data_IF_108855527922
#
_entry.id   IF_108855527922
#
_cell.length_a   1.000
_cell.length_b   1.000
_cell.length_c   1.000
_cell.angle_alpha   90.00
_cell.angle_beta   90.00
_cell.angle_gamma   90.00
#
_symmetry.space_group_name_H-M   'P 1'
#
loop_
_entity.id
_entity.type
_entity.pdbx_description
1 polymer ?
#
# COMPACT_ATOMS: atom_id res chain seq x y z
N UNK A 1 -8.35 -43.66 21.59
CA UNK A 1 -7.28 -44.54 20.97
C UNK A 1 -8.53 -44.69 19.47
N UNK A 2 -7.80 -44.81 18.60
CA UNK A 2 -8.24 -45.40 17.16
C UNK A 2 -9.09 -44.13 16.21
N UNK A 3 -8.53 -43.42 15.59
CA UNK A 3 -8.50 -43.03 14.50
C UNK A 3 -7.37 -42.66 13.66
N UNK A 4 -6.11 -42.94 14.27
CA UNK A 4 -4.97 -42.55 13.62
C UNK A 4 -4.47 -43.09 12.35
N UNK A 5 -5.28 -44.55 11.86
CA UNK A 5 -4.59 -45.68 11.42
C UNK A 5 -5.34 -46.12 9.94
N UNK A 6 -5.71 -44.78 9.26
CA UNK A 6 -6.59 -45.17 7.77
C UNK A 6 -5.75 -44.80 6.36
N UNK A 7 -4.76 -44.30 6.77
CA UNK A 7 -4.11 -43.07 5.94
C UNK A 7 -2.84 -43.71 5.26
N UNK A 8 -2.19 -44.51 5.29
CA UNK A 8 -0.79 -45.27 5.20
C UNK A 8 -0.64 -45.95 4.05
N UNK A 9 -1.45 -46.49 3.53
CA UNK A 9 -1.29 -47.34 2.22
C UNK A 9 -1.55 -46.34 0.46
N UNK A 10 -0.76 -45.40 0.46
CA UNK A 10 -0.56 -45.31 -1.16
C UNK A 10 0.28 -44.42 -1.58
N UNK A 11 1.39 -44.60 -1.29
CA UNK A 11 2.25 -44.14 -2.36
C UNK A 11 3.41 -45.49 -2.71
N UNK A 12 3.09 -46.30 -3.56
CA UNK A 12 4.00 -46.91 -4.53
C UNK A 12 4.24 -46.50 -5.57
N UNK A 13 5.31 -45.26 -6.08
CA UNK A 13 5.54 -44.89 -7.66
C UNK A 13 4.64 -43.72 -8.01
N UNK A 14 4.87 -42.85 -6.77
CA UNK A 14 4.99 -41.00 -7.70
C UNK A 14 5.41 -40.25 -7.15
N UNK A 15 5.91 -39.06 -8.21
CA UNK A 15 6.82 -38.18 -7.80
C UNK A 15 6.56 -36.78 -6.58
N UNK A 16 7.70 -36.99 -5.90
CA UNK A 16 7.50 -36.15 -4.17
C UNK A 16 7.53 -34.71 -4.32
N UNK A 17 6.52 -33.77 -5.58
CA UNK A 17 6.16 -32.67 -5.65
C UNK A 17 4.70 -32.98 -5.77
N UNK A 18 4.20 -33.64 -5.57
CA UNK A 18 2.63 -33.90 -6.09
C UNK A 18 1.66 -34.31 -4.24
N UNK A 19 2.92 -35.26 -3.95
CA UNK A 19 2.57 -35.63 -2.78
C UNK A 19 2.57 -34.32 -1.81
N UNK A 20 3.33 -33.31 -1.84
CA UNK A 20 3.22 -32.02 -1.02
C UNK A 20 2.30 -31.35 -0.90
N UNK A 21 1.49 -31.21 -2.73
CA UNK A 21 0.00 -30.27 -2.49
C UNK A 21 -1.16 -31.16 -2.24
N UNK A 22 -1.18 -32.25 -1.85
CA UNK A 22 -2.37 -32.84 -1.53
C UNK A 22 -2.17 -32.70 0.29
N UNK A 23 -1.18 -32.76 0.62
CA UNK A 23 -1.20 -32.73 2.45
C UNK A 23 -1.84 -31.51 2.96
N UNK A 24 -1.06 -30.33 2.02
CA UNK A 24 -2.22 -28.90 2.14
C UNK A 24 -3.37 -28.72 1.92
N UNK A 25 -4.41 -29.88 1.11
CA UNK A 25 -5.63 -29.49 0.52
C UNK A 25 -6.19 -30.40 1.94
N UNK A 26 -6.08 -31.08 2.44
CA UNK A 26 -6.52 -31.87 3.08
C UNK A 26 -6.52 -31.45 5.20
N UNK A 27 -5.60 -30.19 4.86
CA UNK A 27 -5.43 -29.61 6.21
C UNK A 27 -5.91 -28.21 6.19
N UNK A 28 -6.70 -27.87 5.05
CA UNK A 28 -7.84 -26.83 5.14
C UNK A 28 -8.96 -27.11 5.15
N UNK A 29 -9.47 -28.42 5.10
CA UNK A 29 -10.91 -28.50 5.09
C UNK A 29 -11.30 -28.92 6.56
N UNK A 30 -10.90 -29.15 7.61
CA UNK A 30 -10.93 -29.53 8.96
C UNK A 30 -11.16 -28.77 10.15
N UNK A 31 -11.08 -27.34 9.54
CA UNK A 31 -10.95 -25.91 10.20
C UNK A 31 -12.19 -25.75 10.79
N UNK A 32 -12.74 -25.39 11.69
CA UNK A 32 -14.10 -25.01 12.42
C UNK A 32 -14.89 -23.26 11.91
N UNK A 33 -14.12 -22.83 11.22
CA UNK A 33 -14.34 -21.41 10.47
C UNK A 33 -15.37 -21.35 9.70
N UNK A 34 -15.80 -22.40 8.92
CA UNK A 34 -16.22 -22.59 8.15
C UNK A 34 -18.04 -22.63 8.38
N UNK A 35 -18.14 -23.18 9.52
CA UNK A 35 -19.38 -23.11 10.23
C UNK A 35 -19.84 -21.23 10.30
N UNK A 36 -18.99 -20.54 10.91
CA UNK A 36 -18.91 -19.28 11.21
C UNK A 36 -19.89 -18.10 10.17
N UNK A 37 -19.55 -18.92 8.81
CA UNK A 37 -20.10 -17.49 7.53
C UNK A 37 -21.23 -18.05 7.52
N UNK A 38 -22.10 -18.70 7.45
CA UNK A 38 -23.92 -19.36 7.46
C UNK A 38 -24.89 -18.48 8.15
N UNK A 39 -24.15 -17.78 9.09
CA UNK A 39 -25.08 -17.08 10.20
C UNK A 39 -25.27 -15.67 10.09
N UNK A 40 -24.81 -14.83 9.12
CA UNK A 40 -24.36 -13.47 9.56
C UNK A 40 -25.67 -12.89 7.84
N UNK A 41 -26.47 -12.92 8.13
CA UNK A 41 -27.56 -12.46 7.26
C UNK A 41 -28.59 -11.48 7.67
N UNK A 42 -28.62 -11.45 9.02
CA UNK A 42 -29.86 -10.56 9.97
C UNK A 42 -29.53 -10.14 10.88
N UNK A 43 -28.41 -8.82 10.94
CA UNK A 43 -28.43 -7.45 11.87
C UNK A 43 -27.10 -6.83 11.60
N UNK A 44 -27.81 -5.96 11.19
CA UNK A 44 -27.27 -4.71 10.24
C UNK A 44 -26.59 -3.54 10.90
N UNK A 45 -27.29 -3.17 11.96
CA UNK A 45 -27.54 -1.90 12.02
C UNK A 45 -26.79 -1.38 13.75
N UNK A 46 -26.32 -2.56 14.66
CA UNK A 46 -26.06 -2.21 16.00
C UNK A 46 -24.21 -2.90 16.01
N UNK A 47 -24.31 -3.47 15.05
CA UNK A 47 -22.38 -3.84 14.97
C UNK A 47 -21.49 -2.81 13.98
N UNK A 48 -22.10 -1.97 13.06
CA UNK A 48 -21.23 -0.76 12.86
C UNK A 48 -21.13 0.13 13.50
N UNK A 49 -21.87 0.74 14.75
CA UNK A 49 -21.57 1.72 15.65
C UNK A 49 -20.46 0.90 16.95
N UNK A 50 -20.44 -0.60 16.98
CA UNK A 50 -19.64 -0.91 18.24
C UNK A 50 -18.90 -1.09 17.47
N UNK A 51 -18.04 -2.20 16.09
CA UNK A 51 -17.36 -1.58 15.17
C UNK A 51 -15.89 -0.18 15.66
N UNK A 52 -16.67 1.13 15.34
CA UNK A 52 -16.57 2.30 15.05
C UNK A 52 -15.34 2.35 16.42
N UNK A 53 -16.62 2.28 17.55
CA UNK A 53 -16.15 2.79 18.81
C UNK A 53 -15.07 2.08 19.04
N UNK A 54 -15.10 0.71 18.91
CA UNK A 54 -13.42 0.03 19.39
C UNK A 54 -12.44 0.69 18.32
N UNK A 55 -12.78 0.90 17.20
CA UNK A 55 -11.56 1.04 16.19
C UNK A 55 -11.29 2.60 16.90
N UNK A 56 -12.05 3.91 16.78
CA UNK A 56 -11.78 5.05 17.50
C UNK A 56 -11.24 4.97 19.03
N UNK A 57 -11.46 3.70 19.88
CA UNK A 57 -10.56 3.81 20.75
C UNK A 57 -9.10 2.98 20.79
N UNK A 58 -8.98 2.07 20.01
CA UNK A 58 -7.93 1.81 19.51
C UNK A 58 -6.90 2.98 18.76
N UNK A 59 -7.53 3.66 18.12
CA UNK A 59 -6.27 4.58 17.63
C UNK A 59 -5.98 5.64 18.85
N UNK A 60 -7.08 5.64 19.89
CA UNK A 60 -6.52 6.55 20.82
C UNK A 60 -6.05 6.04 21.59
N UNK A 61 -5.68 4.77 21.88
CA UNK A 61 -5.00 3.85 22.84
C UNK A 61 -3.62 4.10 22.31
N UNK A 62 -3.18 4.00 20.86
CA UNK A 62 -1.59 4.13 19.76
C UNK A 62 -1.07 5.23 20.23
N UNK A 63 -2.04 6.41 20.00
CA UNK A 63 -1.67 8.05 20.32
C UNK A 63 -1.27 8.52 21.41
N UNK A 64 -2.20 7.90 22.56
CA UNK A 64 -1.40 7.33 23.52
C UNK A 64 -0.23 6.98 23.87
N UNK A 65 -0.21 5.84 23.45
CA UNK A 65 0.96 5.41 23.42
C UNK A 65 2.42 5.64 22.86
N UNK A 66 2.23 6.48 21.68
CA UNK A 66 2.76 7.10 20.94
C UNK A 66 3.61 8.41 21.52
N UNK A 67 2.50 9.32 22.08
CA UNK A 67 2.47 9.86 22.95
C UNK A 67 3.26 9.87 24.51
N UNK A 68 3.22 8.84 24.79
CA UNK A 68 3.97 8.42 26.27
C UNK A 68 5.63 7.74 25.58
N UNK A 69 5.83 7.48 24.45
CA UNK A 69 7.28 6.87 24.09
C UNK A 69 7.79 7.92 23.77
N UNK A 70 7.07 9.06 23.18
CA UNK A 70 7.43 10.43 22.96
C UNK A 70 7.78 11.26 24.15
N UNK A 71 7.09 11.19 24.90
CA UNK A 71 7.45 11.51 26.18
C UNK A 71 8.80 10.94 26.90
N UNK A 72 8.57 9.68 26.93
CA UNK A 72 10.01 8.93 27.23
C UNK A 72 10.73 8.99 26.77
N UNK A 73 10.95 9.33 25.22
CA UNK A 73 12.13 9.69 24.71
C UNK A 73 12.52 11.43 25.01
N UNK A 74 11.81 11.94 24.65
CA UNK A 74 11.86 13.50 25.31
C UNK A 74 12.20 13.52 26.70
N UNK A 75 11.84 12.57 27.90
CA UNK A 75 11.93 13.23 29.05
C UNK A 75 13.10 12.09 29.11
N UNK A 76 13.80 11.20 28.64
CA UNK A 76 15.43 10.28 28.75
C UNK A 76 16.33 10.75 28.19
N UNK A 77 16.19 11.37 26.54
CA UNK A 77 17.56 12.36 26.31
C UNK A 77 18.12 13.37 27.07
N UNK A 78 17.25 14.57 27.75
CA UNK A 78 18.01 15.51 28.26
C UNK A 78 17.81 15.17 30.22
N UNK A 79 17.37 14.83 30.63
CA UNK A 79 16.91 14.76 32.41
C UNK A 79 18.57 13.61 32.68
N UNK A 80 18.59 12.13 31.68
CA UNK A 80 19.64 11.13 32.17
C UNK A 80 21.07 11.73 31.92
N UNK A 81 21.55 12.54 30.32
CA UNK A 81 22.40 12.80 30.13
C UNK A 81 22.98 13.98 31.09
N UNK A 82 21.80 14.93 32.08
CA UNK A 82 22.72 15.73 32.99
C UNK A 82 22.98 14.90 34.04
N UNK A 83 22.40 14.36 34.90
CA UNK A 83 22.57 13.08 35.62
C UNK A 83 24.38 12.75 35.33
N UNK A 84 24.32 12.20 34.03
CA UNK A 84 25.71 11.29 33.65
C UNK A 84 26.97 12.55 33.69
N UNK A 85 26.56 13.45 33.18
CA UNK A 85 27.36 15.10 33.21
C UNK A 85 27.86 15.31 34.26
N UNK A 86 26.77 15.26 35.82
CA UNK A 86 26.99 15.66 37.06
C UNK A 86 27.85 14.29 37.90
N UNK A 87 28.00 13.08 37.30
CA UNK A 87 28.24 11.68 37.89
C UNK A 87 29.53 12.31 37.39
N UNK A 88 29.95 12.55 36.08
CA UNK A 88 31.37 12.55 35.30
C UNK A 88 31.68 13.27 36.21
N UNK A 89 31.21 14.81 36.08
CA UNK A 89 32.18 15.75 37.06
C UNK A 89 31.88 15.68 38.65
N UNK A 90 31.02 14.84 39.25
CA UNK A 90 31.50 14.66 40.75
C UNK A 90 32.68 13.29 40.69
N UNK A 91 32.96 12.50 39.84
CA UNK A 91 33.57 11.60 40.03
C UNK A 91 35.33 12.35 39.34
N UNK A 92 35.30 13.34 38.45
CA UNK A 92 36.31 13.77 38.27
C UNK A 92 37.07 14.55 39.45
N UNK A 93 36.22 15.51 40.14
CA UNK A 93 36.43 15.98 41.78
C UNK A 93 36.71 15.06 42.85
N UNK A 94 36.35 14.04 42.87
CA UNK A 94 36.61 12.96 43.90
C UNK A 94 38.24 12.56 43.41
N UNK A 95 38.42 12.29 42.17
CA UNK A 95 39.76 11.60 41.77
C UNK A 95 40.95 12.57 41.88
N UNK A 96 40.77 14.21 42.06
CA UNK A 96 41.04 15.54 41.53
C UNK A 96 41.59 15.37 43.13
N UNK A 97 40.95 14.94 43.95
CA UNK A 97 40.95 14.90 45.45
C UNK A 97 41.88 13.87 46.42
N UNK A 98 41.66 12.79 45.73
CA UNK A 98 42.30 11.33 45.59
C UNK A 98 43.65 11.20 45.32
N UNK A 99 44.09 12.25 44.18
CA UNK A 99 45.37 12.54 44.15
C UNK A 99 46.20 13.28 44.37
N UNK A 100 45.47 14.27 45.74
CA UNK A 100 46.30 15.00 46.27
C UNK A 100 46.69 14.63 47.46
N UNK A 101 45.97 13.44 47.89
CA UNK A 101 46.49 12.33 48.97
C UNK A 101 47.47 11.24 48.39
N UNK A 102 47.60 11.38 47.24
CA UNK A 102 48.18 10.34 46.46
C UNK A 102 50.25 10.87 46.99
N UNK A 103 50.48 11.97 46.53
CA UNK A 103 51.48 12.50 46.80
C UNK A 103 52.27 12.29 48.19
N UNK A 104 51.72 11.76 49.13
CA UNK A 104 52.54 11.35 49.81
C UNK A 104 52.50 9.82 50.25
N UNK A 105 51.89 9.07 49.27
CA UNK A 105 52.04 7.60 49.38
C UNK A 105 52.48 6.75 48.61
N UNK A 106 52.85 7.38 47.17
CA UNK A 106 53.04 6.78 45.93
C UNK A 106 54.01 7.22 45.60
N UNK A 107 55.32 5.85 44.54
CA UNK A 107 56.18 6.57 43.74
C UNK A 107 55.97 7.60 43.09
N UNK A 108 56.69 8.87 43.02
CA UNK A 108 56.61 10.03 42.12
C UNK A 108 56.08 9.33 40.52
N UNK A 109 56.68 8.11 40.40
CA UNK A 109 56.38 7.41 38.54
C UNK A 109 55.75 6.81 38.45
N UNK A 110 54.41 6.19 39.59
CA UNK A 110 53.84 5.78 39.79
C UNK A 110 52.29 6.63 39.10
N UNK A 111 52.45 7.95 40.31
CA UNK A 111 51.43 9.20 39.68
C UNK A 111 51.73 9.74 38.47
N UNK A 112 52.87 9.55 38.21
CA UNK A 112 52.97 10.41 37.14
C UNK A 112 52.48 9.71 35.89
N UNK A 113 52.53 8.42 36.04
CA UNK A 113 51.81 7.05 35.01
C UNK A 113 50.80 7.29 35.30
N UNK A 114 49.95 7.62 36.77
CA UNK A 114 48.11 8.17 36.32
C UNK A 114 47.95 9.02 35.83
N UNK A 115 48.68 9.86 35.93
CA UNK A 115 48.74 11.41 35.55
C UNK A 115 48.08 11.01 34.14
N UNK A 116 48.90 10.25 32.77
CA UNK A 116 49.38 10.15 31.97
C UNK A 116 48.07 9.16 31.54
N UNK A 117 47.90 8.21 32.12
CA UNK A 117 46.45 7.64 31.77
C UNK A 117 44.98 8.52 31.84
N UNK A 118 44.78 9.03 32.91
CA UNK A 118 44.00 9.85 33.16
C UNK A 118 43.57 11.11 31.65
N UNK A 119 45.20 11.71 32.17
CA UNK A 119 44.69 12.41 30.82
C UNK A 119 44.12 12.12 29.40
N UNK A 120 45.30 10.46 29.31
CA UNK A 120 44.17 9.70 28.15
C UNK A 120 43.19 9.33 28.08
N UNK A 121 42.84 9.31 29.16
CA UNK A 121 41.10 8.43 28.99
C UNK A 121 40.44 9.97 29.10
N UNK A 122 40.80 10.15 29.65
CA UNK A 122 40.15 11.88 29.05
C UNK A 122 39.83 12.51 27.98
N UNK A 123 41.57 12.50 27.41
CA UNK A 123 41.07 12.90 25.47
C UNK A 123 40.52 12.07 24.71
N UNK A 124 40.28 10.79 25.15
CA UNK A 124 39.69 9.27 24.22
C UNK A 124 37.83 9.62 24.91
N UNK A 125 37.95 10.02 26.13
CA UNK A 125 36.20 10.42 26.52
C UNK A 125 35.70 11.40 25.49
N UNK A 126 37.17 12.67 25.26
CA UNK A 126 36.29 13.62 24.71
C UNK A 126 36.19 12.87 23.25
N UNK A 127 36.66 12.23 22.47
CA UNK A 127 36.66 12.08 21.16
C UNK A 127 35.52 11.15 21.04
N UNK A 128 35.43 10.49 22.00
CA UNK A 128 34.17 9.50 21.93
C UNK A 128 32.86 10.03 21.80
N UNK A 129 32.78 11.31 22.28
CA UNK A 129 31.36 12.13 22.97
C UNK A 129 31.69 12.90 21.37
N UNK A 130 32.61 13.09 20.97
CA UNK A 130 32.60 13.99 19.56
C UNK A 130 31.79 13.39 18.47
N UNK A 131 32.92 11.81 18.46
CA UNK A 131 31.85 10.75 17.00
C UNK A 131 30.36 10.28 17.65
N UNK A 132 30.52 10.44 19.16
CA UNK A 132 28.66 10.06 19.05
C UNK A 132 28.22 10.98 18.56
N UNK A 133 28.01 12.41 18.98
CA UNK A 133 27.25 13.20 18.67
C UNK A 133 27.12 13.29 17.04
N UNK A 134 28.29 13.13 16.37
CA UNK A 134 28.40 12.71 15.14
C UNK A 134 27.54 11.98 14.33
N UNK A 135 27.22 10.88 14.96
CA UNK A 135 26.25 9.52 14.93
C UNK A 135 25.18 9.62 15.17
N UNK A 136 25.08 10.81 15.91
CA UNK A 136 23.43 11.44 16.46
C UNK A 136 22.60 11.84 15.45
N UNK A 137 23.47 12.69 14.97
CA UNK A 137 23.58 13.91 14.08
C UNK A 137 22.82 13.66 12.74
N UNK A 138 23.94 12.16 12.18
CA UNK A 138 23.99 11.75 11.37
C UNK A 138 22.15 10.39 11.20
N UNK A 139 22.28 9.96 12.52
CA UNK A 139 20.48 9.09 12.67
C UNK A 139 19.62 10.19 12.42
N UNK A 140 19.52 11.12 13.14
CA UNK A 140 18.44 12.14 12.69
C UNK A 140 18.07 12.38 11.63
N UNK A 141 19.20 13.06 10.83
CA UNK A 141 19.24 13.61 9.27
C UNK A 141 18.46 12.14 8.48
N UNK A 142 19.02 10.89 8.96
CA UNK A 142 18.39 9.37 8.30
C UNK A 142 16.83 9.24 8.55
N UNK A 143 16.34 9.64 9.96
CA UNK A 143 15.05 9.44 10.55
C UNK A 143 14.43 10.67 9.97
N UNK A 144 15.01 11.82 9.14
CA UNK A 144 13.95 12.57 8.62
C UNK A 144 13.68 11.99 7.51
N UNK A 145 15.00 11.82 6.47
CA UNK A 145 14.46 11.53 5.44
C UNK A 145 13.77 10.45 5.25
N UNK A 146 14.25 9.29 5.81
CA UNK A 146 12.75 8.09 5.72
C UNK A 146 11.85 8.88 6.30
N UNK A 147 11.32 9.76 7.18
CA UNK A 147 9.64 10.25 7.65
C UNK A 147 9.47 10.93 6.04
N UNK A 148 9.90 11.85 5.27
CA UNK A 148 9.35 11.90 4.20
C UNK A 148 9.74 11.18 3.09
N UNK A 149 10.48 10.05 3.10
CA UNK A 149 10.52 9.00 2.05
C UNK A 149 8.87 8.29 2.33
N UNK A 150 8.25 8.08 3.64
CA UNK A 150 7.08 7.37 3.92
C UNK A 150 5.79 8.52 3.50
N UNK A 151 6.28 9.29 3.55
CA UNK A 151 5.03 10.65 3.32
C UNK A 151 4.59 10.49 2.21
N UNK A 152 5.81 11.02 1.49
CA UNK A 152 5.85 10.74 -0.15
C UNK A 152 4.75 9.44 -0.99
N UNK A 153 5.48 8.56 -0.18
CA UNK A 153 4.89 7.10 -0.24
C UNK A 153 3.55 6.76 -0.63
N UNK A 154 2.80 7.47 0.97
CA UNK A 154 2.05 7.22 1.58
C UNK A 154 1.03 8.51 0.55
N UNK A 155 1.62 9.58 -0.24
CA UNK A 155 0.88 10.04 -1.20
C UNK A 155 0.59 9.94 -2.50
N UNK A 156 1.69 9.08 -3.05
CA UNK A 156 2.16 8.49 -4.33
C UNK A 156 0.66 7.48 -4.19
N UNK A 157 0.32 6.75 -3.34
CA UNK A 157 -0.64 5.74 -2.75
C UNK A 157 -1.82 6.20 -3.02
N UNK A 158 -2.06 6.98 -2.22
CA UNK A 158 -3.47 8.01 -2.36
C UNK A 158 -3.74 8.39 -3.82
N UNK A 159 -2.94 8.91 -4.54
CA UNK A 159 -2.82 9.64 -5.32
C UNK A 159 -3.41 8.53 -6.43
N UNK A 160 -3.00 7.05 -6.56
CA UNK A 160 -2.49 6.14 -7.15
C UNK A 160 -4.11 5.78 -6.86
N UNK A 161 -4.81 5.48 -6.18
CA UNK A 161 -6.17 4.60 -5.39
C UNK A 161 -7.24 5.45 -6.23
N UNK A 162 -6.84 7.38 -6.30
CA UNK A 162 -7.75 7.83 -6.90
C UNK A 162 -7.85 7.85 -7.73
N UNK A 163 -6.69 7.70 -9.07
CA UNK A 163 -6.78 7.22 -10.70
C UNK A 163 -7.24 6.23 -10.50
N UNK A 164 -7.10 4.86 -10.22
CA UNK A 164 -7.81 3.85 -9.93
C UNK A 164 -9.18 4.13 -10.44
N UNK A 165 -9.80 4.60 -9.74
CA UNK A 165 -10.95 4.74 -9.22
C UNK A 165 -11.28 5.63 -10.47
N UNK A 166 -10.81 6.87 -11.04
CA UNK A 166 -11.57 7.48 -12.03
C UNK A 166 -11.45 6.94 -13.19
N UNK A 167 -10.21 5.78 -13.58
CA UNK A 167 -10.50 4.91 -14.59
C UNK A 167 -11.24 3.94 -15.03
N UNK A 168 -11.72 4.01 -13.70
CA UNK A 168 -12.81 2.32 -13.36
C UNK A 168 -14.08 3.24 -13.56
N UNK A 169 -14.26 4.33 -13.12
CA UNK A 169 -15.46 5.35 -13.78
C UNK A 169 -15.60 5.87 -15.28
N UNK A 170 -14.66 5.69 -15.20
CA UNK A 170 -14.45 5.95 -17.36
C UNK A 170 -14.72 4.46 -18.00
N UNK A 171 -14.47 3.57 -17.81
CA UNK A 171 -14.75 2.42 -18.55
C UNK A 171 -16.72 2.09 -18.14
N UNK A 172 -16.54 1.88 -17.18
CA UNK A 172 -18.27 2.11 -16.73
C UNK A 172 -18.97 2.59 -17.70
N UNK A 173 -18.69 4.17 -17.31
CA UNK A 173 -19.35 4.97 -18.35
C UNK A 173 -19.18 4.59 -19.69
N UNK A 174 -18.17 4.25 -20.18
CA UNK A 174 -17.55 4.12 -21.71
C UNK A 174 -18.75 2.27 -22.02
N UNK A 175 -18.97 1.44 -21.10
CA UNK A 175 -19.69 0.35 -21.46
C UNK A 175 -20.87 0.34 -21.17
N UNK A 176 -21.52 1.43 -20.63
CA UNK A 176 -22.75 2.34 -20.72
C UNK A 176 -23.16 2.54 -22.08
N UNK A 177 -22.31 3.82 -22.24
CA UNK A 177 -22.83 4.67 -23.99
C UNK A 177 -22.53 3.26 -24.80
N UNK A 178 -21.56 2.61 -24.79
CA UNK A 178 -21.44 1.73 -25.95
C UNK A 178 -22.98 0.76 -26.13
N UNK A 179 -22.99 0.29 -24.75
CA UNK A 179 -24.39 -0.17 -24.70
C UNK A 179 -25.55 0.64 -25.53
N UNK A 180 -25.66 1.88 -24.79
CA UNK A 180 -26.68 2.75 -25.58
C UNK A 180 -27.06 2.98 -27.79
N UNK A 181 -25.19 3.43 -27.79
CA UNK A 181 -25.21 3.31 -29.08
C UNK A 181 -25.73 2.19 -29.98
N UNK A 182 -24.98 1.32 -29.79
CA UNK A 182 -25.82 -0.41 -30.10
C UNK A 182 -27.12 -0.67 -30.26
N UNK A 183 -27.89 0.48 -28.85
CA UNK A 183 -29.47 0.11 -28.73
C UNK A 183 -29.86 1.38 -29.74
N UNK A 184 -29.76 2.34 -30.15
CA UNK A 184 -29.93 3.61 -30.94
C UNK A 184 -29.65 3.16 -32.48
N UNK A 185 -27.87 2.60 -32.52
CA UNK A 185 -27.82 1.89 -34.23
C UNK A 185 -29.21 0.13 -34.33
N UNK A 186 -30.02 -0.24 -33.43
CA UNK A 186 -30.95 -1.25 -33.90
C UNK A 186 -32.08 -0.50 -33.97
N UNK A 187 -32.58 0.77 -33.04
CA UNK A 187 -33.65 1.11 -33.23
C UNK A 187 -33.73 2.31 -34.52
N UNK A 188 -32.41 2.65 -35.03
CA UNK A 188 -32.23 3.43 -36.33
C UNK A 188 -32.48 2.22 -37.52
N UNK A 189 -31.76 0.82 -37.35
CA UNK A 189 -32.56 0.23 -38.29
C UNK A 189 -33.81 -0.55 -38.49
N UNK A 190 -34.65 -0.71 -37.61
CA UNK A 190 -36.04 -0.91 -36.90
C UNK A 190 -36.15 0.12 -37.89
N UNK A 191 -36.39 1.78 -37.73
CA UNK A 191 -36.72 2.75 -38.51
C UNK A 191 -36.97 2.59 -39.95
N UNK A 192 -35.77 2.47 -40.18
CA UNK A 192 -35.55 2.54 -41.62
C UNK A 192 -36.25 1.70 -42.50
N UNK A 193 -36.74 0.06 -42.24
CA UNK A 193 -37.50 -1.12 -42.53
C UNK A 193 -38.55 -0.55 -42.36
N UNK A 194 -39.33 -0.10 -41.41
CA UNK A 194 -40.44 0.93 -41.53
C UNK A 194 -40.70 1.30 -42.38
N UNK A 195 -39.73 2.50 -42.39
CA UNK A 195 -40.06 3.49 -43.55
C UNK A 195 -40.05 2.86 -45.07
N UNK A 196 -39.61 2.06 -45.58
CA UNK A 196 -38.77 1.44 -46.58
C UNK A 196 -40.20 0.59 -46.75
N UNK A 197 -40.78 -0.40 -45.63
CA UNK A 197 -42.07 -0.78 -45.70
C UNK A 197 -43.33 0.19 -46.32
N UNK A 198 -43.38 1.24 -45.81
CA UNK A 198 -44.30 2.30 -46.20
C UNK A 198 -44.35 2.96 -47.49
N UNK A 199 -42.74 2.91 -47.67
CA UNK A 199 -42.41 3.45 -49.33
C UNK A 199 -43.11 2.47 -50.41
N UNK A 200 -43.08 1.33 -49.94
CA UNK A 200 -43.76 -0.12 -50.62
C UNK A 200 -44.95 -0.34 -51.01
N UNK A 201 -45.70 -0.07 -49.74
CA UNK A 201 -46.99 -0.62 -49.23
C UNK A 201 -47.66 0.51 -49.66
N UNK A 202 -47.62 1.79 -49.36
CA UNK A 202 -48.42 3.16 -49.47
C UNK A 202 -48.58 3.63 -50.76
N UNK A 203 -49.89 4.14 -51.32
CA UNK A 203 -50.12 4.79 -52.35
C UNK A 203 -49.22 6.38 -52.32
N UNK A 204 -48.09 6.63 -52.18
CA UNK A 204 -47.67 8.11 -51.71
C UNK A 204 -47.90 9.01 -52.75
N UNK A 205 -48.23 10.51 -52.22
CA UNK A 205 -48.05 11.41 -53.80
C UNK A 205 -46.53 11.82 -53.72
N UNK A 206 -45.67 12.30 -54.92
CA UNK A 206 -44.77 12.72 -55.38
C UNK A 206 -44.14 13.15 -54.17
N UNK A 207 -44.51 14.35 -53.85
CA UNK A 207 -43.67 14.61 -52.83
C UNK A 207 -43.83 14.35 -51.41
N UNK A 208 -44.72 13.28 -51.07
CA UNK A 208 -43.93 12.44 -49.72
C UNK A 208 -43.06 11.61 -50.48
N UNK A 209 -43.04 11.24 -51.49
CA UNK A 209 -41.86 9.72 -51.80
C UNK A 209 -40.52 10.54 -51.42
N UNK A 210 -40.91 11.62 -52.34
CA UNK A 210 -39.64 12.18 -52.26
C UNK A 210 -38.73 12.92 -51.09
N UNK A 211 -39.49 13.51 -50.18
CA UNK A 211 -39.41 13.83 -48.87
C UNK A 211 -39.07 12.27 -47.86
N UNK A 212 -39.89 11.49 -48.20
CA UNK A 212 -39.44 10.14 -47.73
C UNK A 212 -38.25 9.37 -48.03
N UNK A 213 -37.61 9.76 -48.94
CA UNK A 213 -36.02 9.30 -49.48
C UNK A 213 -35.20 9.85 -49.57
N UNK A 214 -35.13 11.50 -49.19
CA UNK A 214 -34.88 12.08 -48.23
C UNK A 214 -34.12 12.05 -46.87
N UNK A 215 -35.38 11.46 -46.33
CA UNK A 215 -35.30 11.34 -45.02
C UNK A 215 -34.70 10.20 -44.92
N UNK A 216 -34.69 8.86 -45.81
CA UNK A 216 -33.99 7.59 -45.87
C UNK A 216 -32.60 7.50 -46.05
N UNK A 217 -32.22 8.74 -47.07
CA UNK A 217 -30.59 9.17 -47.21
C UNK A 217 -30.42 10.18 -45.97
N UNK A 218 -30.96 10.48 -45.19
CA UNK A 218 -30.53 11.50 -44.15
C UNK A 218 -30.08 10.44 -42.84
N UNK A 219 -31.27 9.32 -42.80
CA UNK A 219 -30.97 7.81 -41.85
C UNK A 219 -29.90 7.49 -42.14
N UNK A 220 -30.01 6.96 -43.40
CA UNK A 220 -28.32 6.20 -43.92
C UNK A 220 -26.90 6.97 -43.58
N UNK A 221 -27.07 7.72 -43.72
CA UNK A 221 -25.80 9.14 -43.62
C UNK A 221 -25.31 8.90 -42.03
N UNK A 222 -26.58 9.40 -41.39
CA UNK A 222 -26.09 9.49 -39.47
C UNK A 222 -25.76 8.23 -38.79
N UNK A 223 -26.72 6.65 -39.86
CA UNK A 223 -26.28 5.59 -39.21
C UNK A 223 -24.55 5.39 -39.76
N UNK A 224 -24.45 6.17 -40.68
CA UNK A 224 -22.53 5.77 -41.11
C UNK A 224 -21.78 6.34 -40.29
N UNK A 225 -22.47 7.84 -40.07
CA UNK A 225 -21.81 8.07 -38.39
C UNK A 225 -21.86 7.75 -37.31
N UNK A 226 -22.85 7.10 -37.15
CA UNK A 226 -22.54 6.43 -35.75
C UNK A 226 -21.80 5.19 -35.71
N UNK A 227 -21.58 4.18 -37.00
CA UNK A 227 -21.02 3.13 -36.76
C UNK A 227 -19.19 3.53 -36.88
N UNK A 228 -19.39 4.76 -37.59
CA UNK A 228 -17.72 5.17 -37.07
C UNK A 228 -17.20 5.51 -36.05
N UNK A 229 -18.17 6.34 -35.22
CA UNK A 229 -18.26 6.58 -34.00
C UNK A 229 -18.72 5.45 -33.25
N UNK A 230 -19.02 4.28 -32.79
CA UNK A 230 -18.48 2.90 -31.82
C UNK A 230 -17.00 2.89 -32.62
N UNK A 231 -16.58 2.68 -33.92
CA UNK A 231 -15.65 2.09 -34.12
C UNK A 231 -14.46 2.69 -33.52
N UNK A 232 -14.66 4.30 -33.58
CA UNK A 232 -13.62 4.92 -32.90
C UNK A 232 -13.61 4.63 -31.30
N UNK A 233 -14.59 5.04 -30.61
CA UNK A 233 -15.16 4.05 -29.21
C UNK A 233 -14.04 2.72 -29.32
N UNK A 234 -14.38 1.87 -29.89
CA UNK A 234 -13.81 1.01 -29.42
C UNK A 234 -12.42 0.48 -29.77
N UNK A 235 -11.81 1.62 -30.33
CA UNK A 235 -10.35 1.45 -30.69
C UNK A 235 -9.92 2.22 -29.27
N UNK A 236 -10.31 3.65 -29.14
CA UNK A 236 -10.03 4.00 -27.81
C UNK A 236 -9.83 2.94 -26.42
N UNK A 237 -11.09 2.21 -25.90
CA UNK A 237 -11.03 1.65 -24.91
C UNK A 237 -9.99 0.51 -25.49
N UNK A 238 -9.98 -0.27 -26.47
CA UNK A 238 -8.89 -1.06 -26.51
C UNK A 238 -7.52 -0.56 -25.86
N UNK A 239 -7.10 0.87 -26.41
CA UNK A 239 -5.77 1.39 -26.17
C UNK A 239 -5.99 1.63 -24.12
N UNK A 240 -7.08 2.29 -24.07
CA UNK A 240 -7.31 2.20 -22.35
C UNK A 240 -7.03 0.82 -21.95
N UNK A 241 -7.56 -0.38 -22.09
CA UNK A 241 -7.21 -1.19 -21.35
C UNK A 241 -5.62 -1.85 -21.69
N UNK A 242 -4.90 -1.74 -23.18
CA UNK A 242 -3.52 -2.14 -23.21
C UNK A 242 -2.47 -0.72 -22.09
N UNK A 243 -2.88 0.54 -22.18
CA UNK A 243 -2.51 1.01 -21.18
C UNK A 243 -2.35 0.81 -19.40
N UNK A 244 -3.46 0.07 -19.00
CA UNK A 244 -3.86 -0.43 -17.87
C UNK A 244 -2.81 -1.17 -17.69
N UNK A 245 -3.22 -2.50 -18.37
CA UNK A 245 -2.14 -3.57 -18.62
C UNK A 245 -0.63 -3.28 -18.24
N UNK A 246 -0.08 -1.88 -19.27
CA UNK A 246 1.57 -1.78 -19.12
C UNK A 246 1.25 -1.05 -17.68
N UNK A 247 0.61 -0.26 -17.02
CA UNK A 247 0.47 0.24 -15.80
C UNK A 247 0.41 -1.00 -14.76
N UNK A 248 0.19 -1.95 -14.39
CA UNK A 248 0.12 -3.11 -14.07
C UNK A 248 1.32 -4.07 -14.07
N UNK A 249 1.79 -4.34 -15.37
CA UNK A 249 3.55 -4.79 -15.22
C UNK A 249 4.39 -4.01 -14.81
N UNK A 250 4.28 -2.78 -14.99
CA UNK A 250 5.19 -2.03 -14.57
C UNK A 250 5.37 -1.73 -12.52
N UNK A 251 4.19 -1.67 -12.40
CA UNK A 251 4.00 -2.08 -10.92
C UNK A 251 4.47 -2.90 -10.46
N UNK A 252 4.61 -4.76 -11.07
CA UNK A 252 4.86 -6.24 -10.61
C UNK A 252 6.54 -5.86 -10.84
N UNK A 253 6.93 -4.53 -11.84
CA UNK A 253 8.44 -4.51 -11.85
C UNK A 253 8.93 -3.96 -10.50
N UNK A 254 8.34 -2.84 -10.53
CA UNK A 254 8.40 -2.07 -9.31
C UNK A 254 8.37 -2.68 -8.01
N UNK A 255 7.47 -3.69 -7.53
CA UNK A 255 7.67 -4.15 -6.44
C UNK A 255 8.79 -5.26 -6.25
N UNK A 256 8.67 -6.15 -7.62
CA UNK A 256 10.18 -7.02 -7.82
C UNK A 256 11.96 -5.99 -7.23
N UNK A 257 11.36 -5.04 -7.65
CA UNK A 257 12.77 -3.90 -7.59
C UNK A 257 12.88 -3.63 -6.35
N UNK A 258 11.88 -3.33 -5.58
CA UNK A 258 11.37 -2.89 -3.98
C UNK A 258 12.24 -4.37 -3.36
N UNK A 259 11.65 -5.39 -3.63
CA UNK A 259 12.05 -6.30 -2.92
C UNK A 259 13.76 -6.99 -2.99
N UNK A 260 14.29 -6.64 -4.43
CA UNK A 260 15.34 -7.15 -4.37
C UNK A 260 16.71 -6.21 -3.78
N UNK A 261 15.77 -4.98 -3.42
CA UNK A 261 16.79 -3.72 -2.73
C UNK A 261 16.48 -4.18 -1.24
N UNK A 262 15.38 -4.83 -0.69
CA UNK A 262 15.20 -4.54 0.81
C UNK A 262 15.70 -6.22 0.88
N UNK A 263 16.05 -7.03 0.09
CA UNK A 263 16.19 -8.26 0.60
C UNK A 263 17.67 -8.51 0.34
N UNK A 264 18.61 -7.45 0.21
CA UNK A 264 20.58 -7.14 0.14
C UNK A 264 20.47 -6.29 1.36
#
# INVERSE_FOLDING_TARGET
MDQALFGLFFCVGADPEKAAIRFRVFLLQSSPAWVFLQHQASFGDTMFLTGLLVFIISVALIAVGFLFLRRSISSSASGSQEQYVTQINKLQGDLKELMKYVDSYVSHSQHKNLMQMLEQSKTDLTREKGALKEIETKLDTAQGTVEEKEALQQEIKSAKEEDEIKLQNLMESYEALSSECIALEQQLATSLKELDKMLEELTLTAAQRTFLEDLSKALTTAGGLFRDLITEYASVNERLEMLRQQHQDLEDEYTKLAEQQLGE
#
